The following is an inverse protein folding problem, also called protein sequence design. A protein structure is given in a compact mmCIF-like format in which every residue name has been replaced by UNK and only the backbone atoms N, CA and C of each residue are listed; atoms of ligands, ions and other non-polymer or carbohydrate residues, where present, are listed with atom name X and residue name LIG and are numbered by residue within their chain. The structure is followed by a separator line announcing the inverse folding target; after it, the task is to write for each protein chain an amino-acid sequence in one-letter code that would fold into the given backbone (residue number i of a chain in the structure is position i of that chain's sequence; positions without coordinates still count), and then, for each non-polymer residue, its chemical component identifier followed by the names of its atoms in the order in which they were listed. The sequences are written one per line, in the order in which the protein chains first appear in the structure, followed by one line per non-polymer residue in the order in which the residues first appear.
data_IF_710769090966
#
_entry.id   IF_710769090966
#
_cell.length_a   1.000
_cell.length_b   1.000
_cell.length_c   1.000
_cell.angle_alpha   90.00
_cell.angle_beta   90.00
_cell.angle_gamma   90.00
#
_symmetry.space_group_name_H-M   'P 1'
#
loop_
_entity.id
_entity.type
_entity.pdbx_description
1 polymer ?
#
# COMPACT_ATOMS: atom_id res chain seq x y z
N UNK A 1 -48.42 -39.75 -29.76
CA UNK A 1 -47.45 -38.83 -29.22
C UNK A 1 -47.13 -39.84 -28.37
N UNK A 2 -46.03 -40.13 -28.10
CA UNK A 2 -45.12 -40.92 -27.57
C UNK A 2 -45.29 -40.97 -26.07
N UNK A 3 -45.66 -41.54 -24.99
CA UNK A 3 -45.81 -41.39 -23.23
C UNK A 3 -44.25 -40.94 -23.18
N UNK A 4 -42.82 -41.42 -23.84
CA UNK A 4 -41.69 -40.87 -23.13
C UNK A 4 -41.38 -39.46 -23.59
N UNK A 5 -42.12 -39.35 -24.76
CA UNK A 5 -41.56 -37.68 -25.32
C UNK A 5 -42.62 -36.61 -24.21
N UNK A 6 -43.56 -36.95 -23.66
CA UNK A 6 -44.41 -36.15 -22.55
C UNK A 6 -43.78 -36.13 -21.58
N UNK A 7 -42.97 -37.67 -20.94
CA UNK A 7 -42.28 -37.44 -19.24
C UNK A 7 -41.43 -36.44 -19.51
N UNK A 8 -40.05 -36.90 -20.37
CA UNK A 8 -39.04 -35.61 -21.29
C UNK A 8 -39.68 -34.42 -20.98
N UNK A 9 -40.57 -34.35 -21.97
CA UNK A 9 -41.04 -32.83 -21.87
C UNK A 9 -41.47 -31.84 -20.30
N UNK A 10 -42.22 -32.89 -19.41
CA UNK A 10 -42.45 -32.29 -18.23
C UNK A 10 -41.17 -32.11 -17.00
N UNK A 11 -40.44 -33.37 -17.06
CA UNK A 11 -39.31 -33.26 -16.69
C UNK A 11 -38.56 -31.83 -16.92
N UNK A 12 -38.02 -32.05 -17.83
CA UNK A 12 -37.33 -30.53 -18.91
C UNK A 12 -37.97 -28.96 -18.10
N UNK A 13 -39.22 -29.38 -17.59
CA UNK A 13 -40.37 -27.78 -17.50
C UNK A 13 -40.09 -27.60 -16.39
N UNK A 14 -39.99 -28.95 -15.20
CA UNK A 14 -40.17 -28.65 -13.85
C UNK A 14 -38.25 -28.23 -13.35
N UNK A 15 -37.47 -28.61 -14.04
CA UNK A 15 -35.69 -28.31 -13.94
C UNK A 15 -35.94 -26.85 -14.25
N UNK A 16 -36.37 -26.69 -15.33
CA UNK A 16 -36.31 -24.86 -15.87
C UNK A 16 -36.97 -24.03 -14.71
N UNK A 17 -38.19 -24.59 -14.28
CA UNK A 17 -38.78 -23.56 -13.20
C UNK A 17 -37.98 -23.18 -11.93
N UNK A 18 -37.60 -24.81 -11.80
CA UNK A 18 -36.71 -24.46 -10.70
C UNK A 18 -35.43 -24.02 -10.72
N UNK A 19 -34.88 -24.06 -11.68
CA UNK A 19 -33.65 -23.10 -11.94
C UNK A 19 -33.95 -21.51 -11.83
N UNK A 20 -34.98 -21.01 -13.00
CA UNK A 20 -35.36 -20.21 -13.02
C UNK A 20 -35.84 -19.26 -11.49
N UNK A 21 -36.44 -20.33 -10.35
CA UNK A 21 -36.83 -20.09 -9.18
C UNK A 21 -36.04 -19.72 -8.02
N UNK A 22 -34.58 -20.56 -8.45
CA UNK A 22 -33.54 -20.05 -7.21
C UNK A 22 -33.09 -18.81 -8.20
N UNK A 23 -32.40 -18.65 -9.21
CA UNK A 23 -31.82 -17.43 -10.29
C UNK A 23 -32.77 -16.24 -9.97
N UNK A 24 -33.89 -16.14 -9.50
CA UNK A 24 -34.74 -15.06 -9.34
C UNK A 24 -34.76 -14.67 -7.92
N UNK A 25 -34.70 -15.95 -6.54
CA UNK A 25 -34.51 -15.46 -5.63
C UNK A 25 -32.97 -15.02 -5.28
N UNK A 26 -31.98 -15.50 -5.81
CA UNK A 26 -30.61 -15.00 -5.83
C UNK A 26 -30.44 -13.50 -6.09
N UNK A 27 -31.07 -13.30 -7.04
CA UNK A 27 -31.12 -12.10 -7.96
C UNK A 27 -31.76 -10.71 -7.02
N UNK A 28 -33.02 -10.88 -6.21
CA UNK A 28 -33.87 -10.74 -5.26
C UNK A 28 -33.21 -10.10 -3.99
N UNK A 29 -32.42 -11.12 -3.70
CA UNK A 29 -31.36 -11.17 -2.25
C UNK A 29 -30.00 -10.04 -2.77
N UNK A 30 -29.45 -10.17 -3.61
CA UNK A 30 -28.57 -9.39 -4.54
C UNK A 30 -28.90 -7.83 -4.63
N UNK A 31 -30.04 -7.69 -5.25
CA UNK A 31 -30.72 -6.42 -5.35
C UNK A 31 -30.99 -5.83 -4.30
N UNK A 32 -31.44 -6.39 -2.64
CA UNK A 32 -31.93 -5.99 -1.64
C UNK A 32 -31.17 -5.98 -1.24
N UNK A 33 -29.62 -6.38 -1.37
CA UNK A 33 -28.45 -5.41 -0.65
C UNK A 33 -27.64 -4.98 -1.25
N UNK A 34 -27.69 -4.47 -2.67
CA UNK A 34 -27.40 -3.23 -3.39
C UNK A 34 -28.40 -2.61 -3.16
N UNK A 35 -29.75 -2.35 -3.04
CA UNK A 35 -30.45 -1.23 -2.51
C UNK A 35 -30.46 -0.91 -1.24
N UNK A 36 -29.48 -1.64 -0.24
CA UNK A 36 -29.70 -1.38 1.15
C UNK A 36 -28.83 -0.31 1.45
N UNK A 37 -28.67 0.78 -0.06
CA UNK A 37 -27.58 2.07 0.57
C UNK A 37 -28.74 2.87 -0.53
N UNK A 38 -29.48 3.21 -0.06
CA UNK A 38 -29.91 4.91 -0.02
C UNK A 38 -30.49 5.26 1.81
N UNK A 39 -29.77 5.68 2.15
CA UNK A 39 -29.14 6.48 3.67
C UNK A 39 -29.74 7.37 2.95
N UNK A 40 -31.05 8.13 3.47
CA UNK A 40 -31.50 9.52 3.26
C UNK A 40 -30.55 10.14 2.93
N UNK A 41 -30.18 11.55 2.51
CA UNK A 41 -28.93 11.99 2.38
C UNK A 41 -28.84 12.51 4.11
N UNK A 42 -27.82 12.12 4.62
CA UNK A 42 -28.07 12.62 6.36
C UNK A 42 -28.15 14.13 6.26
N UNK A 43 -29.00 14.49 7.06
CA UNK A 43 -29.76 15.45 7.52
C UNK A 43 -28.46 16.19 7.68
N UNK A 44 -28.37 17.93 6.76
CA UNK A 44 -27.08 18.57 6.75
C UNK A 44 -26.08 18.28 8.55
N UNK A 45 -25.37 17.26 8.95
CA UNK A 45 -24.80 17.14 10.03
C UNK A 45 -24.82 17.94 10.77
N UNK A 46 -25.23 18.34 12.05
CA UNK A 46 -25.06 20.04 12.22
C UNK A 46 -22.88 19.92 12.82
N UNK A 47 -22.70 21.26 12.25
CA UNK A 47 -21.45 20.81 12.06
C UNK A 47 -20.82 20.66 13.52
N UNK A 48 -20.34 19.49 13.17
CA UNK A 48 -19.66 18.88 14.66
C UNK A 48 -18.49 20.04 15.06
N UNK A 49 -18.91 20.52 16.04
CA UNK A 49 -17.77 21.53 16.67
C UNK A 49 -17.01 20.46 16.92
N UNK A 50 -15.48 21.12 16.68
CA UNK A 50 -13.93 20.52 16.56
C UNK A 50 -13.60 19.80 17.76
N UNK A 51 -14.39 20.45 18.99
CA UNK A 51 -13.97 20.40 20.21
C UNK A 51 -14.82 18.97 20.69
N UNK A 52 -15.78 18.66 19.85
CA UNK A 52 -16.85 17.44 20.48
C UNK A 52 -15.70 16.20 21.00
N UNK A 53 -14.90 16.37 20.16
CA UNK A 53 -13.83 14.98 19.70
C UNK A 53 -12.53 14.95 20.84
N UNK A 54 -12.49 16.12 21.48
CA UNK A 54 -11.24 16.16 22.67
C UNK A 54 -10.27 15.97 21.76
N UNK A 55 -10.13 16.13 20.45
CA UNK A 55 -8.83 16.23 20.05
C UNK A 55 -7.81 17.58 20.18
N UNK A 56 -6.94 17.27 20.98
CA UNK A 56 -6.15 18.61 21.57
C UNK A 56 -5.65 18.85 19.85
N UNK A 57 -4.98 19.95 19.79
CA UNK A 57 -4.37 20.53 18.28
C UNK A 57 -2.87 19.86 18.52
N UNK A 58 -2.11 19.26 17.55
CA UNK A 58 -1.17 18.35 17.71
C UNK A 58 0.01 19.38 18.04
N UNK A 59 0.97 19.38 19.01
CA UNK A 59 1.77 20.61 19.51
C UNK A 59 2.91 19.96 18.14
N UNK A 60 3.07 21.31 17.74
CA UNK A 60 4.75 21.16 16.45
C UNK A 60 5.71 21.29 17.00
N UNK A 61 6.69 20.81 16.04
CA UNK A 61 7.80 20.64 17.00
C UNK A 61 8.72 22.06 16.58
N UNK A 62 9.11 22.41 17.35
CA UNK A 62 10.14 23.99 16.78
C UNK A 62 11.37 23.61 16.41
N UNK A 63 11.70 24.64 15.55
CA UNK A 63 12.99 24.83 14.95
C UNK A 63 14.00 24.67 15.13
N UNK A 64 14.36 24.73 17.10
CA UNK A 64 15.50 24.05 17.14
C UNK A 64 15.24 22.89 17.68
N UNK A 65 14.75 21.99 17.17
CA UNK A 65 14.57 20.15 17.27
C UNK A 65 15.41 19.79 16.02
N UNK A 66 16.57 18.69 16.51
CA UNK A 66 17.30 18.09 15.65
C UNK A 66 16.34 17.21 14.86
N UNK A 67 14.75 17.18 14.70
CA UNK A 67 13.90 16.38 13.71
C UNK A 67 13.40 17.12 13.01
N UNK A 68 13.13 18.49 13.88
CA UNK A 68 12.12 19.62 12.68
C UNK A 68 12.05 19.59 11.49
N UNK A 69 13.43 19.88 10.49
CA UNK A 69 14.00 19.96 9.72
C UNK A 69 13.33 18.23 8.63
N UNK A 70 13.76 16.79 9.11
CA UNK A 70 13.05 15.84 8.84
C UNK A 70 11.39 15.42 8.83
N UNK A 71 10.70 16.00 9.89
CA UNK A 71 9.69 16.36 9.67
C UNK A 71 9.12 17.65 9.07
N UNK A 72 9.46 18.70 8.83
CA UNK A 72 8.55 19.96 7.72
C UNK A 72 8.83 18.86 6.59
N UNK A 73 9.92 18.13 6.09
CA UNK A 73 10.43 17.59 4.45
C UNK A 73 9.04 16.87 4.24
N UNK A 74 8.62 15.70 5.38
CA UNK A 74 7.64 15.16 5.24
C UNK A 74 6.27 15.64 5.07
N UNK A 75 6.10 16.63 6.47
CA UNK A 75 4.75 17.64 6.19
C UNK A 75 4.47 18.05 5.03
N UNK A 76 5.66 18.60 4.18
CA UNK A 76 5.74 19.61 2.75
C UNK A 76 5.01 18.40 1.57
N UNK A 77 5.96 17.04 1.34
CA UNK A 77 5.53 16.72 0.65
C UNK A 77 4.18 15.47 1.12
N UNK A 78 3.59 15.15 1.93
CA UNK A 78 2.23 14.92 2.21
C UNK A 78 1.27 16.21 1.85
N UNK A 79 1.36 17.11 2.04
CA UNK A 79 0.81 18.41 1.32
C UNK A 79 0.92 18.51 0.43
N UNK A 80 1.69 18.15 -0.45
CA UNK A 80 1.97 18.28 -2.54
C UNK A 80 1.08 17.19 -2.66
N UNK A 81 1.26 15.89 -1.72
CA UNK A 81 0.25 14.26 -2.52
C UNK A 81 -0.95 14.82 -2.35
N UNK A 82 -1.55 15.24 -1.47
CA UNK A 82 -2.91 15.17 -1.22
C UNK A 82 -3.56 15.78 -2.80
N UNK A 83 -4.82 15.28 -2.95
CA UNK A 83 -5.87 16.13 -3.71
C UNK A 83 -6.94 16.71 -2.62
N UNK A 84 -7.89 17.66 -2.57
CA UNK A 84 -8.13 18.31 -1.52
C UNK A 84 -9.40 18.53 -2.39
N UNK A 85 -9.42 18.25 -3.73
CA UNK A 85 -10.52 18.06 -4.30
C UNK A 85 -11.97 16.57 -4.71
N UNK A 86 -11.37 15.49 -4.15
CA UNK A 86 -11.77 14.54 -4.16
C UNK A 86 -12.02 13.83 -2.72
N UNK A 87 -13.81 13.38 -2.13
CA UNK A 87 -13.53 13.16 -1.41
C UNK A 87 -13.25 11.80 -0.47
N UNK A 88 -12.51 11.95 0.48
CA UNK A 88 -11.96 10.85 1.01
C UNK A 88 -12.45 9.62 1.43
N UNK A 89 -13.70 9.38 1.73
CA UNK A 89 -14.80 8.67 1.72
C UNK A 89 -15.13 7.91 0.33
N UNK A 90 -14.97 8.62 -0.61
CA UNK A 90 -15.31 8.36 -1.97
C UNK A 90 -13.95 7.40 -2.72
N UNK A 91 -12.92 8.10 -2.42
CA UNK A 91 -11.70 7.67 -3.14
C UNK A 91 -10.68 8.23 -2.36
N UNK A 92 -10.33 7.75 -1.49
CA UNK A 92 -9.14 7.79 -0.31
C UNK A 92 -7.73 7.97 -0.96
N UNK A 93 -7.63 6.80 -2.28
CA UNK A 93 -6.19 6.65 -2.96
C UNK A 93 -5.98 8.04 -3.75
N UNK A 94 -6.91 8.67 -4.73
CA UNK A 94 -7.09 9.65 -5.23
C UNK A 94 -6.96 11.09 -4.30
N UNK A 95 -7.55 10.92 -3.30
CA UNK A 95 -7.57 12.17 -1.95
C UNK A 95 -5.91 12.04 -1.37
N UNK A 96 -5.14 10.96 -1.25
CA UNK A 96 -3.96 11.07 -0.73
C UNK A 96 -3.13 11.16 -2.37
N UNK A 97 -3.49 10.70 -3.09
CA UNK A 97 -1.76 10.63 -3.73
C UNK A 97 -2.38 10.91 -4.85
N UNK A 98 -3.80 11.70 -5.56
CA UNK A 98 -3.57 11.87 -6.70
C UNK A 98 -2.61 13.54 -7.14
N UNK A 99 -2.71 14.25 -6.54
CA UNK A 99 -1.36 15.10 -7.16
C UNK A 99 0.19 14.92 -6.33
N UNK A 100 0.92 13.69 -6.43
CA UNK A 100 1.78 12.85 -6.30
C UNK A 100 2.44 12.92 -7.39
N UNK A 101 3.11 13.41 -7.80
CA UNK A 101 4.11 13.11 -9.44
C UNK A 101 5.64 12.72 -9.02
N UNK A 102 6.24 12.40 -7.66
CA UNK A 102 7.47 11.74 -7.23
C UNK A 102 7.62 10.59 -7.61
N UNK A 103 8.71 10.35 -7.84
CA UNK A 103 9.36 8.33 -7.60
C UNK A 103 9.33 8.59 -5.98
N UNK A 104 8.81 6.85 -5.66
CA UNK A 104 8.83 6.67 -4.10
C UNK A 104 10.04 7.05 -3.65
N UNK A 105 10.00 7.06 -2.04
CA UNK A 105 11.01 7.61 -1.05
C UNK A 105 12.49 6.20 -1.19
N UNK A 106 12.24 4.87 -1.50
CA UNK A 106 12.90 4.03 -1.88
C UNK A 106 13.83 4.18 -3.09
N UNK A 107 13.45 4.26 -3.96
CA UNK A 107 13.90 4.50 -5.43
C UNK A 107 14.67 5.98 -5.16
N UNK A 108 14.26 6.92 -4.92
CA UNK A 108 15.65 7.93 -4.79
C UNK A 108 16.21 7.60 -3.89
N UNK A 109 16.42 7.20 -2.41
CA UNK A 109 17.34 6.13 -1.95
C UNK A 109 18.09 5.26 -2.29
N UNK A 110 17.75 4.49 -2.97
CA UNK A 110 18.40 3.31 -4.10
C UNK A 110 18.86 4.39 -5.06
N UNK A 111 18.94 5.82 -5.69
CA UNK A 111 19.46 6.04 -6.52
C UNK A 111 20.60 6.94 -6.00
N UNK A 112 20.75 7.64 -4.67
CA UNK A 112 21.42 8.23 -4.19
C UNK A 112 22.46 6.98 -3.61
N UNK A 113 22.29 5.79 -2.84
CA UNK A 113 23.01 5.13 -2.63
C UNK A 113 23.94 4.57 -3.59
N UNK A 114 23.23 4.74 -4.78
CA UNK A 114 23.92 3.59 -5.90
C UNK A 114 24.79 5.03 -6.66
N UNK A 115 24.59 6.31 -6.46
CA UNK A 115 25.95 7.38 -6.80
C UNK A 115 26.64 7.60 -5.94
N UNK A 116 26.37 7.29 -4.31
CA UNK A 116 27.61 7.24 -3.80
C UNK A 116 28.36 5.97 -3.63
N UNK A 117 27.90 5.15 -3.77
CA UNK A 117 28.56 3.58 -4.16
C UNK A 117 29.62 3.83 -5.43
N UNK A 118 29.06 4.86 -6.39
CA UNK A 118 29.78 5.29 -8.05
C UNK A 118 30.89 5.84 -7.36
N UNK A 119 30.92 6.67 -6.43
CA UNK A 119 31.74 7.93 -6.20
C UNK A 119 32.74 7.23 -5.01
N UNK A 120 32.34 6.08 -4.29
CA UNK A 120 33.35 5.29 -3.90
C UNK A 120 34.07 4.45 -4.97
N UNK A 121 33.52 3.73 -5.54
CA UNK A 121 34.47 3.16 -6.36
C UNK A 121 35.22 3.72 -7.45
N UNK A 122 34.94 4.90 -7.86
CA UNK A 122 35.50 5.86 -8.27
C UNK A 122 37.00 6.49 -7.47
N UNK A 123 37.21 6.70 -6.51
CA UNK A 123 38.49 6.38 -5.37
C UNK A 123 38.99 5.40 -5.33
N UNK A 124 40.27 5.64 -6.09
CA UNK A 124 41.46 4.61 -6.11
C UNK A 124 41.60 4.17 -4.37
N UNK A 125 41.34 5.13 -3.84
CA UNK A 125 42.08 5.05 -2.08
C UNK A 125 41.42 4.44 -1.66
N UNK A 126 39.82 4.28 -1.65
CA UNK A 126 38.66 3.65 -1.12
C UNK A 126 39.05 1.95 -1.78
N UNK A 127 39.01 2.20 -3.02
CA UNK A 127 39.43 0.76 -3.91
C UNK A 127 39.98 -0.07 -3.27
N UNK A 128 41.65 0.10 -2.71
CA UNK A 128 42.90 0.15 -2.13
C UNK A 128 42.51 -0.47 -1.00
N UNK A 129 41.72 0.36 -0.12
CA UNK A 129 42.02 0.19 1.49
C UNK A 129 40.93 -1.27 1.25
N UNK A 130 39.39 -0.86 0.53
CA UNK A 130 38.92 -2.21 0.59
C UNK A 130 39.41 -3.54 0.16
N UNK A 131 40.05 -3.18 -0.65
CA UNK A 131 41.14 -5.01 -0.97
C UNK A 131 42.26 -4.97 -0.44
N UNK A 132 42.98 -4.69 0.27
CA UNK A 132 43.24 -4.57 1.54
C UNK A 132 42.94 -5.35 2.76
N UNK A 133 41.86 -4.79 2.72
CA UNK A 133 40.85 -5.40 4.15
C UNK A 133 40.72 -7.21 3.70
N UNK A 134 40.03 -7.45 2.69
CA UNK A 134 39.70 -8.13 2.27
C UNK A 134 40.99 -8.97 2.02
N UNK A 135 42.25 -8.86 1.65
CA UNK A 135 43.37 -9.96 1.74
C UNK A 135 44.04 -9.76 2.82
N UNK A 136 44.12 -8.55 4.22
CA UNK A 136 44.08 -9.08 5.83
C UNK A 136 43.31 -10.15 5.70
N UNK A 137 41.61 -10.09 6.00
CA UNK A 137 40.97 -11.17 6.09
C UNK A 137 41.26 -12.64 5.80
N UNK A 138 41.72 -12.66 4.43
CA UNK A 138 41.70 -14.07 4.17
C UNK A 138 42.60 -14.62 4.49
N UNK A 139 44.09 -13.61 4.84
CA UNK A 139 45.39 -14.52 5.24
C UNK A 139 45.06 -14.91 6.77
N UNK A 140 44.14 -13.99 7.46
CA UNK A 140 43.99 -14.42 8.78
C UNK A 140 43.01 -16.06 8.66
N UNK A 141 41.98 -15.98 8.06
CA UNK A 141 41.20 -17.39 7.74
C UNK A 141 41.93 -18.32 7.00
N UNK A 142 42.73 -18.54 6.39
CA UNK A 142 44.13 -19.01 5.90
C UNK A 142 45.04 -19.60 7.16
N UNK A 143 45.11 -18.83 7.94
CA UNK A 143 45.75 -19.02 9.37
C UNK A 143 45.26 -19.62 10.36
N UNK A 144 44.25 -19.84 11.00
CA UNK A 144 42.60 -20.11 11.23
C UNK A 144 42.79 -21.51 11.08
N UNK A 145 42.70 -22.10 9.15
CA UNK A 145 42.44 -23.32 9.12
C UNK A 145 43.45 -23.94 8.99
N UNK A 146 45.21 -23.38 9.08
CA UNK A 146 46.19 -24.38 9.05
C UNK A 146 46.32 -24.99 10.32
N UNK A 147 45.94 -23.74 11.41
CA UNK A 147 46.25 -24.26 12.70
C UNK A 147 45.50 -25.38 12.93
N UNK A 148 44.17 -25.00 12.99
CA UNK A 148 42.96 -26.25 13.09
C UNK A 148 43.30 -27.50 12.56
N UNK A 149 44.04 -28.08 11.88
CA UNK A 149 43.81 -29.29 10.86
C UNK A 149 45.85 -29.87 10.47
N UNK A 150 46.97 -28.68 11.27
CA UNK A 150 47.69 -29.26 10.99
C UNK A 150 48.70 -29.23 12.91
N UNK A 151 47.56 -29.45 13.82
CA UNK A 151 48.43 -29.65 15.02
C UNK A 151 47.80 -31.01 15.81
#
# INVERSE_FOLDING_TARGET
MDKKTTIFSVISAVLIIAGLGTLGVSIATLVKVLSKEEIAPPAPLPQKDVNSLNIHSPKQIEPGNAKYSGYKQMVELFKASLNSSVNPCDDFYQYACGNFKGEMSFVNVQMDNLEKMREQLNDKNYVKNAVSDVLSKSSEVAKQYFFSNFH
#
